data_IF_332140164755
#
_entry.id   IF_332140164755
#
_cell.length_a   1.000
_cell.length_b   1.000
_cell.length_c   1.000
_cell.angle_alpha   90.00
_cell.angle_beta   90.00
_cell.angle_gamma   90.00
#
_symmetry.space_group_name_H-M   'P 1'
#
loop_
_entity.id
_entity.type
_entity.pdbx_description
1 polymer ?
#
# COMPACT_ATOMS: atom_id res chain seq x y z
N UNK A 1 32.96 2.81 -4.50
CA UNK A 1 32.76 4.15 -5.27
C UNK A 1 32.13 5.32 -4.74
N UNK A 2 32.71 6.69 -5.10
CA UNK A 2 32.66 8.00 -4.94
C UNK A 2 30.94 8.23 -5.61
N UNK A 3 30.40 8.95 -4.64
CA UNK A 3 28.69 9.43 -5.49
C UNK A 3 28.71 10.14 -6.19
N UNK A 4 28.39 10.21 -7.60
CA UNK A 4 28.23 11.07 -8.30
C UNK A 4 27.30 12.19 -8.11
N UNK A 5 27.00 12.90 -7.47
CA UNK A 5 26.84 14.09 -6.84
C UNK A 5 25.77 14.58 -8.18
N UNK A 6 26.50 14.85 -9.02
CA UNK A 6 25.78 15.64 -10.82
C UNK A 6 24.50 14.69 -10.88
N UNK A 7 24.79 13.14 -10.96
CA UNK A 7 23.62 12.38 -11.40
C UNK A 7 22.22 12.69 -10.15
N UNK A 8 22.90 12.70 -9.20
CA UNK A 8 21.83 12.87 -8.19
C UNK A 8 20.99 14.04 -7.96
N UNK A 9 21.63 14.94 -8.05
CA UNK A 9 21.02 16.58 -8.27
C UNK A 9 20.11 16.37 -9.81
N UNK A 10 20.96 16.28 -10.82
CA UNK A 10 19.63 16.40 -11.80
C UNK A 10 18.35 15.32 -11.80
N UNK A 11 18.82 14.18 -10.98
CA UNK A 11 17.75 12.97 -11.11
C UNK A 11 16.78 13.94 -10.21
N UNK A 12 16.52 14.86 -9.08
CA UNK A 12 16.44 14.67 -8.23
C UNK A 12 15.40 15.99 -9.07
N UNK A 13 15.82 17.05 -9.15
CA UNK A 13 15.44 18.08 -10.35
C UNK A 13 14.14 17.59 -11.56
N UNK A 14 15.11 16.55 -11.88
CA UNK A 14 13.86 16.06 -13.25
C UNK A 14 12.82 15.32 -12.32
N UNK A 15 13.03 14.45 -11.38
CA UNK A 15 12.07 13.74 -10.20
C UNK A 15 10.95 15.08 -9.41
N UNK A 16 11.25 16.51 -9.45
CA UNK A 16 10.56 17.41 -9.08
C UNK A 16 10.79 17.08 -7.63
N UNK A 17 12.14 16.36 -7.03
CA UNK A 17 11.64 16.11 -5.41
C UNK A 17 13.47 17.06 -4.58
N UNK A 18 12.41 18.12 -3.62
CA UNK A 18 13.00 18.96 -2.96
C UNK A 18 13.34 20.55 -3.06
N UNK A 19 14.40 20.94 -3.30
CA UNK A 19 14.80 22.46 -3.04
C UNK A 19 15.03 22.61 -4.87
N UNK A 20 14.17 23.37 -5.55
CA UNK A 20 14.92 23.70 -6.64
C UNK A 20 15.93 24.74 -6.78
N UNK A 21 15.85 25.82 -6.22
CA UNK A 21 16.80 26.74 -6.11
C UNK A 21 18.27 26.09 -5.57
N UNK A 22 18.42 25.40 -4.31
CA UNK A 22 19.55 24.24 -4.03
C UNK A 22 19.90 22.93 -4.92
N UNK A 23 19.19 22.40 -5.22
CA UNK A 23 19.74 22.07 -6.97
C UNK A 23 20.38 22.78 -7.96
N UNK A 24 19.86 23.48 -8.33
CA UNK A 24 20.50 24.19 -9.50
C UNK A 24 21.90 24.74 -9.16
N UNK A 25 22.45 25.70 -7.71
CA UNK A 25 23.15 25.85 -6.67
C UNK A 25 23.82 25.14 -6.84
N UNK A 26 23.68 23.53 -6.57
CA UNK A 26 24.99 22.46 -6.56
C UNK A 26 25.45 22.09 -7.72
N UNK A 27 23.76 22.47 -9.31
CA UNK A 27 24.41 21.93 -10.15
C UNK A 27 25.70 22.90 -10.67
N UNK A 28 25.42 24.21 -10.47
CA UNK A 28 26.29 25.15 -10.88
C UNK A 28 27.74 24.83 -9.90
N UNK A 29 27.77 24.43 -8.89
CA UNK A 29 28.74 24.18 -7.76
C UNK A 29 29.80 23.37 -8.37
N UNK A 30 29.09 22.24 -8.99
CA UNK A 30 30.06 20.71 -9.61
C UNK A 30 30.17 21.83 -10.81
N UNK A 31 29.33 22.40 -11.62
CA UNK A 31 29.63 22.87 -13.13
C UNK A 31 31.32 23.91 -13.14
N UNK A 32 31.31 24.77 -12.31
CA UNK A 32 32.42 25.59 -11.62
C UNK A 32 33.59 25.05 -11.43
N UNK A 33 33.30 23.39 -10.77
CA UNK A 33 34.70 22.71 -10.18
C UNK A 33 34.42 22.98 -8.78
N UNK A 34 33.94 23.84 -7.74
CA UNK A 34 33.90 24.12 -6.47
C UNK A 34 33.45 22.94 -5.53
N UNK A 35 34.29 22.77 -4.47
CA UNK A 35 33.54 21.71 -3.38
C UNK A 35 32.26 22.22 -3.05
N UNK A 36 31.59 20.94 -2.66
CA UNK A 36 30.72 21.09 -2.24
C UNK A 36 30.30 21.21 -0.57
N UNK A 37 29.53 21.69 -0.06
CA UNK A 37 29.12 21.96 1.42
C UNK A 37 29.12 20.46 1.77
N UNK A 38 29.09 19.64 3.12
CA UNK A 38 28.73 18.60 3.84
C UNK A 38 27.10 18.54 4.03
N UNK A 39 26.60 19.80 4.14
CA UNK A 39 25.61 19.35 4.36
C UNK A 39 24.43 19.51 2.99
N UNK A 40 25.01 20.29 1.79
CA UNK A 40 24.91 19.54 0.25
C UNK A 40 24.77 18.29 0.09
N UNK A 41 26.06 18.16 0.22
CA UNK A 41 26.25 15.93 -0.03
C UNK A 41 25.41 15.24 1.15
N UNK A 42 25.16 15.70 2.26
CA UNK A 42 23.93 15.16 2.90
C UNK A 42 22.39 15.12 2.88
N UNK A 43 21.95 16.28 1.98
CA UNK A 43 20.46 16.88 1.10
C UNK A 43 20.78 15.73 -0.17
N UNK A 44 21.73 15.54 -0.81
CA UNK A 44 21.51 14.99 -2.03
C UNK A 44 21.06 13.42 -1.81
N UNK A 45 22.31 12.89 -0.90
CA UNK A 45 22.15 11.39 -0.30
C UNK A 45 20.53 11.19 0.20
N UNK A 46 20.33 11.93 1.08
CA UNK A 46 19.03 11.72 1.91
C UNK A 46 17.07 11.97 0.77
N UNK A 47 17.60 12.82 -0.02
CA UNK A 47 16.54 12.75 -0.85
C UNK A 47 16.49 11.88 -1.88
N UNK A 48 17.96 11.07 -2.78
CA UNK A 48 18.12 10.23 -3.33
C UNK A 48 17.87 9.07 -3.15
N UNK A 49 17.98 8.79 -1.42
CA UNK A 49 17.27 7.00 -1.33
C UNK A 49 16.08 7.19 -1.16
N UNK A 50 15.52 8.70 -0.66
CA UNK A 50 13.92 8.61 -0.92
C UNK A 50 13.06 8.28 -2.26
N UNK A 51 13.90 9.27 -3.38
CA UNK A 51 13.30 8.78 -4.51
C UNK A 51 13.72 6.87 -5.18
N UNK A 52 14.48 6.58 -4.81
CA UNK A 52 14.92 5.11 -5.09
C UNK A 52 13.90 4.14 -3.96
N UNK A 53 13.87 4.46 -3.40
CA UNK A 53 12.77 3.97 -2.19
C UNK A 53 11.11 3.81 -2.72
N UNK A 54 10.76 5.06 -3.58
CA UNK A 54 9.61 5.63 -4.31
C UNK A 54 9.86 4.77 -5.21
N UNK A 55 10.85 4.51 -6.30
CA UNK A 55 10.88 4.02 -7.15
C UNK A 55 10.73 2.41 -6.90
N UNK A 56 11.23 2.07 -6.21
CA UNK A 56 11.21 0.71 -6.03
C UNK A 56 10.06 0.09 -5.47
N UNK A 57 9.21 1.26 -4.57
CA UNK A 57 7.78 0.96 -4.15
C UNK A 57 7.01 0.70 -5.63
N UNK A 58 6.90 1.44 -6.38
CA UNK A 58 5.86 1.80 -7.74
C UNK A 58 6.34 0.59 -8.54
N UNK A 59 7.87 -0.39 -8.53
CA UNK A 59 8.38 -1.07 -9.66
C UNK A 59 7.79 -2.45 -9.22
N UNK A 60 7.81 -2.41 -7.41
CA UNK A 60 7.16 -3.79 -6.86
C UNK A 60 5.56 -4.43 -7.13
N UNK A 61 4.88 -3.59 -7.61
CA UNK A 61 3.47 -4.36 -8.23
C UNK A 61 3.34 -5.02 -8.98
N UNK A 62 4.09 -5.12 -10.35
CA UNK A 62 4.08 -6.27 -10.99
C UNK A 62 4.85 -7.26 -10.66
N UNK A 63 5.03 -8.08 -9.79
CA UNK A 63 5.92 -9.14 -9.41
C UNK A 63 5.05 -9.44 -7.43
N UNK A 64 3.73 -8.80 -7.28
CA UNK A 64 2.69 -9.42 -6.44
C UNK A 64 2.19 -10.26 -7.13
N UNK A 65 2.22 -11.55 -7.43
CA UNK A 65 1.44 -12.50 -6.74
C UNK A 65 0.20 -12.47 -6.29
N UNK A 66 -1.39 -12.70 -6.52
CA UNK A 66 -2.27 -12.92 -5.66
C UNK A 66 -2.41 -12.62 -4.60
N UNK A 67 -2.31 -11.64 -3.88
CA UNK A 67 -2.72 -11.69 -2.82
C UNK A 67 -4.07 -11.14 -2.48
N UNK A 68 -5.04 -11.99 -2.69
CA UNK A 68 -6.28 -12.07 -2.37
C UNK A 68 -6.44 -11.03 -1.37
N UNK A 69 -7.63 -10.34 -1.92
CA UNK A 69 -7.59 -8.52 -0.65
C UNK A 69 -8.87 -9.85 0.30
N UNK A 70 -8.85 -9.47 1.47
CA UNK A 70 -9.38 -10.31 2.40
C UNK A 70 -10.73 -10.22 2.52
N UNK A 71 -11.36 -9.37 1.68
CA UNK A 71 -12.65 -9.55 1.14
C UNK A 71 -13.29 -10.75 -0.09
N UNK A 72 -12.53 -10.91 -0.94
CA UNK A 72 -12.43 -11.86 -1.88
C UNK A 72 -12.26 -13.43 -1.36
N UNK A 73 -13.47 -13.91 -1.22
CA UNK A 73 -13.53 -15.65 -1.01
C UNK A 73 -13.00 -16.15 -2.39
N UNK A 74 -12.47 -17.23 -2.05
CA UNK A 74 -12.30 -17.84 -3.72
C UNK A 74 -12.80 -19.45 -3.92
N UNK A 75 -13.13 -19.15 -5.15
CA UNK A 75 -14.47 -20.01 -5.58
C UNK A 75 -14.78 -21.38 -4.94
N UNK A 76 -13.22 -22.18 -4.36
CA UNK A 76 -13.83 -23.27 -3.69
C UNK A 76 -14.18 -22.93 -2.45
N UNK A 77 -14.21 -22.01 -1.53
CA UNK A 77 -14.86 -21.35 -0.22
C UNK A 77 -16.20 -21.40 -0.65
N UNK A 78 -17.00 -20.87 -1.38
CA UNK A 78 -17.80 -20.57 -1.91
C UNK A 78 -18.60 -22.00 -2.28
N UNK A 79 -18.22 -22.83 -2.93
CA UNK A 79 -18.79 -23.83 -3.43
C UNK A 79 -18.96 -24.45 -1.91
N UNK A 80 -18.21 -24.67 -1.20
CA UNK A 80 -18.17 -25.41 0.02
C UNK A 80 -19.76 -24.81 1.54
N UNK A 81 -19.54 -23.16 1.43
CA UNK A 81 -20.77 -22.77 1.70
C UNK A 81 -22.23 -22.98 0.72
N UNK A 82 -22.32 -23.15 -0.18
CA UNK A 82 -23.39 -23.29 -1.36
C UNK A 82 -23.46 -24.95 -0.57
N UNK A 83 -22.26 -25.77 -0.61
CA UNK A 83 -22.86 -27.31 -0.24
C UNK A 83 -23.76 -27.32 1.17
N UNK A 84 -22.95 -26.63 2.17
CA UNK A 84 -23.49 -26.98 3.65
C UNK A 84 -24.59 -26.38 3.75
N UNK A 85 -25.01 -24.83 2.87
CA UNK A 85 -26.15 -24.42 2.50
C UNK A 85 -27.34 -25.53 2.04
N UNK A 86 -27.29 -26.63 1.28
CA UNK A 86 -27.99 -27.14 0.47
C UNK A 86 -28.58 -28.43 1.55
N UNK A 87 -27.63 -28.59 2.07
CA UNK A 87 -27.71 -29.95 2.95
C UNK A 87 -28.02 -29.89 3.88
N UNK A 88 -27.92 -28.44 4.81
CA UNK A 88 -28.81 -27.93 5.96
C UNK A 88 -30.04 -27.13 5.84
N UNK A 89 -30.86 -27.24 4.51
CA UNK A 89 -31.96 -27.38 4.08
C UNK A 89 -32.94 -28.33 4.16
N UNK A 90 -32.05 -29.73 3.73
CA UNK A 90 -32.68 -31.00 3.54
C UNK A 90 -32.61 -31.37 5.52
N UNK A 91 -31.98 -31.20 6.19
CA UNK A 91 -31.87 -31.17 7.58
C UNK A 91 -33.28 -31.01 8.21
N UNK A 92 -33.80 -29.92 7.55
CA UNK A 92 -35.22 -28.93 8.87
C UNK A 92 -36.43 -28.99 7.93
N UNK A 93 -36.33 -29.76 6.81
CA UNK A 93 -37.28 -30.48 5.96
C UNK A 93 -38.27 -31.62 6.44
N UNK A 94 -37.16 -32.37 7.16
CA UNK A 94 -37.73 -33.12 7.85
C UNK A 94 -37.87 -33.36 9.39
N UNK A 95 -38.36 -32.07 10.42
CA UNK A 95 -38.67 -31.86 11.66
C UNK A 95 -39.74 -30.68 11.64
N UNK A 96 -40.95 -31.05 11.50
CA UNK A 96 -41.97 -29.65 11.71
C UNK A 96 -42.18 -29.78 13.37
N UNK A 97 -42.37 -28.41 13.72
CA UNK A 97 -42.59 -27.44 14.79
C UNK A 97 -41.45 -26.92 15.69
N UNK A 98 -41.14 -26.12 16.54
CA UNK A 98 -42.39 -24.62 16.33
C UNK A 98 -41.44 -23.97 16.77
N UNK A 99 -41.47 -22.62 16.24
CA UNK A 99 -41.00 -21.13 16.28
C UNK A 99 -40.89 -20.92 17.42
N UNK A 100 -39.33 -21.05 17.86
CA UNK A 100 -38.85 -20.06 19.13
C UNK A 100 -37.72 -18.68 18.83
N UNK A 101 -39.16 -17.84 19.22
CA UNK A 101 -38.65 -16.13 18.69
C UNK A 101 -37.18 -16.07 19.62
N UNK A 102 -36.12 -16.07 18.54
CA UNK A 102 -35.16 -15.56 19.63
C UNK A 102 -34.86 -14.09 19.63
N UNK A 103 -35.12 -13.57 20.46
CA UNK A 103 -35.16 -12.11 20.77
C UNK A 103 -33.44 -11.69 19.89
N UNK A 104 -33.45 -10.67 18.83
CA UNK A 104 -32.48 -10.09 18.31
C UNK A 104 -31.47 -8.94 18.87
N UNK A 105 -29.99 -9.65 18.97
CA UNK A 105 -29.50 -8.52 19.74
C UNK A 105 -29.55 -6.94 19.20
N UNK A 106 -30.01 -6.49 17.83
CA UNK A 106 -30.14 -5.01 17.29
C UNK A 106 -31.16 -4.64 18.27
N UNK A 107 -32.45 -5.28 18.85
CA UNK A 107 -33.22 -4.01 19.72
C UNK A 107 -32.61 -3.87 20.90
N UNK A 108 -31.27 -4.14 21.40
CA UNK A 108 -30.42 -3.25 22.68
C UNK A 108 -29.44 -2.37 21.81
N UNK A 109 -29.64 -2.71 20.32
CA UNK A 109 -28.13 -1.23 20.21
C UNK A 109 -29.27 0.19 19.55
N UNK A 110 -30.71 -0.40 19.29
CA UNK A 110 -31.25 0.60 18.55
C UNK A 110 -32.75 1.26 18.90
N UNK A 111 -32.84 0.09 20.08
CA UNK A 111 -33.87 0.07 20.78
C UNK A 111 -34.08 1.47 22.36
N UNK A 112 -34.10 2.17 22.06
CA UNK A 112 -34.11 3.47 22.53
C UNK A 112 -34.54 4.52 22.51
N UNK A 113 -35.52 5.00 23.40
CA UNK A 113 -36.09 6.27 23.79
C UNK A 113 -36.43 6.54 25.32
#
# INVERSE_FOLDING_TARGET
>A
MKPDYHTMAMDLLNSGMGDEGRLRFILECIANNKPLYKTDMMFLESLYNQLEHKIKTLTKDDKKQEAHPKTLVSDSVLDEIVDKALSKKQEKESKTIVPQKKKSLFTRLFGGK
#
